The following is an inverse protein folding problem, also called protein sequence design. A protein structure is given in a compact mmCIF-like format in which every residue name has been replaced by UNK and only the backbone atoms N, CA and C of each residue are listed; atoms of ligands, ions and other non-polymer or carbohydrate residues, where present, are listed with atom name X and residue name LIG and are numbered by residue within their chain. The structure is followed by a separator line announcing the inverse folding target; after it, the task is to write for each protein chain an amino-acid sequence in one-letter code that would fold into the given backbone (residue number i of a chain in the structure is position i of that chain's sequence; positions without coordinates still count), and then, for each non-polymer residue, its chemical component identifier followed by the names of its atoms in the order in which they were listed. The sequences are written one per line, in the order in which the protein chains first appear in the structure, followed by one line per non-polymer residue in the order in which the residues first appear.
data_IF_626401542252
#
_entry.id   IF_626401542252
#
_cell.length_a   1.000
_cell.length_b   1.000
_cell.length_c   1.000
_cell.angle_alpha   90.00
_cell.angle_beta   90.00
_cell.angle_gamma   90.00
#
_symmetry.space_group_name_H-M   'P 1'
#
loop_
_entity.id
_entity.type
_entity.pdbx_description
1 polymer ?
#
# COMPACT_ATOMS: atom_id res chain seq x y z
N UNK A 1 -29.30 0.06 -2.15
CA UNK A 1 -28.01 -0.52 -2.31
C UNK A 1 -27.72 -1.25 -3.42
N UNK A 2 -26.87 -0.89 -4.05
CA UNK A 2 -26.15 -1.39 -5.41
C UNK A 2 -25.11 -1.40 -4.50
N UNK A 3 -24.40 -2.70 -5.14
CA UNK A 3 -22.81 -3.07 -5.13
C UNK A 3 -21.60 -2.18 -5.86
N UNK A 4 -21.00 -1.55 -5.03
CA UNK A 4 -20.09 -0.67 -5.78
C UNK A 4 -18.93 -1.71 -6.51
N UNK A 5 -18.82 -2.35 -7.71
CA UNK A 5 -17.94 -2.41 -8.45
C UNK A 5 -16.75 -1.30 -8.86
N UNK A 6 -16.08 -1.43 -7.66
CA UNK A 6 -15.04 -0.81 -8.15
C UNK A 6 -13.41 -1.32 -8.94
N UNK A 7 -13.30 -1.17 -10.04
CA UNK A 7 -12.48 -1.77 -10.73
C UNK A 7 -10.87 -1.28 -10.78
N UNK A 8 -10.21 -1.84 -10.14
CA UNK A 8 -9.22 -1.29 -9.78
C UNK A 8 -9.01 -1.53 -8.22
N UNK A 9 -9.00 -2.70 -7.58
CA UNK A 9 -8.88 -2.39 -6.42
C UNK A 9 -7.35 -2.55 -5.47
N UNK A 10 -6.88 -1.63 -4.98
CA UNK A 10 -5.22 -1.47 -4.76
C UNK A 10 -5.13 -2.34 -3.30
N UNK A 11 -4.09 -3.24 -3.30
CA UNK A 11 -4.03 -4.05 -1.43
C UNK A 11 -3.08 -3.99 -0.64
N UNK A 12 -2.86 -4.09 0.01
CA UNK A 12 -1.82 -3.50 0.89
C UNK A 12 -1.30 -5.51 2.01
N UNK A 13 -0.16 -5.52 2.07
CA UNK A 13 0.37 -6.17 2.03
C UNK A 13 1.30 -6.01 3.65
N UNK A 14 1.53 -6.29 4.86
CA UNK A 14 2.04 -5.26 6.05
C UNK A 14 2.79 -7.14 6.29
N UNK A 15 4.08 -6.47 6.32
CA UNK A 15 5.18 -7.90 6.98
C UNK A 15 5.83 -7.30 8.29
N UNK A 16 5.98 -7.78 9.64
CA UNK A 16 6.50 -7.63 10.35
C UNK A 16 7.57 -8.26 11.00
N UNK A 17 8.80 -8.10 10.81
CA UNK A 17 9.63 -9.52 11.41
C UNK A 17 10.38 -9.12 13.25
N UNK A 18 10.54 -9.93 13.77
CA UNK A 18 11.10 -10.17 14.96
C UNK A 18 12.56 -10.50 14.88
N UNK A 19 13.33 -10.44 15.44
CA UNK A 19 14.70 -10.96 15.92
C UNK A 19 14.52 -12.40 16.15
N UNK A 20 15.47 -13.42 16.00
CA UNK A 20 15.51 -14.44 16.48
C UNK A 20 16.82 -14.32 16.82
N UNK A 21 16.29 -15.02 18.56
CA UNK A 21 17.54 -15.59 19.27
C UNK A 21 17.26 -16.97 19.54
N UNK A 22 17.96 -17.77 18.76
CA UNK A 22 18.27 -19.18 19.29
C UNK A 22 19.56 -19.89 18.27
N UNK A 23 20.21 -19.75 19.07
CA UNK A 23 21.34 -20.91 18.88
C UNK A 23 21.90 -21.05 20.73
N UNK A 24 21.64 -22.21 20.97
CA UNK A 24 22.74 -22.94 21.70
C UNK A 24 22.02 -24.16 22.31
N UNK A 25 22.59 -25.37 21.90
CA UNK A 25 22.98 -26.40 22.25
C UNK A 25 24.10 -27.54 21.55
N UNK A 26 25.17 -27.78 22.06
CA UNK A 26 25.86 -28.24 21.46
C UNK A 26 25.32 -30.10 21.35
N UNK A 27 25.34 -30.87 20.11
CA UNK A 27 25.45 -32.15 19.88
C UNK A 27 26.50 -33.41 20.85
N UNK A 28 26.44 -34.09 22.13
CA UNK A 28 27.37 -35.05 22.14
C UNK A 28 26.78 -36.27 21.69
N UNK A 29 28.34 -36.93 21.48
CA UNK A 29 28.23 -37.85 20.70
C UNK A 29 28.70 -39.36 21.82
N UNK A 30 27.64 -40.78 20.81
CA UNK A 30 28.16 -41.90 21.50
C UNK A 30 29.51 -41.97 21.81
N UNK A 31 28.90 -43.42 23.36
CA UNK A 31 30.62 -44.28 23.67
C UNK A 31 29.86 -45.17 23.86
N UNK A 32 30.14 -46.18 23.72
CA UNK A 32 30.12 -47.49 23.28
C UNK A 32 30.86 -48.13 24.86
N UNK A 33 30.31 -48.89 25.69
CA UNK A 33 30.18 -49.23 27.29
C UNK A 33 30.01 -50.26 27.37
N UNK A 34 30.76 -51.07 27.53
CA UNK A 34 30.90 -52.91 28.13
C UNK A 34 30.01 -53.07 29.28
N UNK A 35 29.26 -54.03 29.07
CA UNK A 35 28.57 -54.92 30.10
C UNK A 35 29.19 -55.45 31.29
N UNK A 36 29.54 -55.02 32.54
CA UNK A 36 30.12 -55.67 33.58
C UNK A 36 28.69 -56.40 34.77
N UNK A 37 28.57 -57.54 35.15
CA UNK A 37 28.13 -57.55 35.96
C UNK A 37 28.25 -57.60 37.28
N UNK A 38 27.78 -56.76 37.86
CA UNK A 38 27.89 -56.53 39.43
C UNK A 38 26.78 -57.16 39.95
N UNK A 39 27.04 -58.06 41.00
CA UNK A 39 25.78 -58.51 41.23
C UNK A 39 25.42 -57.75 42.52
N UNK A 40 24.30 -56.93 42.96
CA UNK A 40 24.17 -56.07 44.22
C UNK A 40 23.17 -57.00 45.20
N UNK A 41 23.59 -56.88 46.02
CA UNK A 41 23.37 -57.51 47.58
C UNK A 41 22.03 -56.48 47.49
N UNK A 42 20.87 -56.57 47.94
CA UNK A 42 19.63 -55.98 48.36
C UNK A 42 19.54 -54.92 49.68
N UNK A 43 20.49 -53.85 49.48
CA UNK A 43 20.53 -52.95 50.39
C UNK A 43 19.04 -52.84 50.77
N UNK A 44 18.99 -52.82 52.42
CA UNK A 44 17.50 -52.60 53.24
C UNK A 44 17.60 -51.07 53.24
N UNK A 45 17.06 -50.22 52.02
CA UNK A 45 16.73 -48.91 51.78
C UNK A 45 15.76 -48.57 53.22
N UNK A 46 16.41 -48.19 54.39
CA UNK A 46 15.63 -47.79 55.62
C UNK A 46 13.97 -47.16 55.29
N UNK A 47 13.30 -47.29 56.09
CA UNK A 47 11.67 -46.90 55.29
C UNK A 47 11.70 -45.54 55.28
N UNK A 48 12.39 -44.58 56.43
CA UNK A 48 12.70 -42.60 56.37
C UNK A 48 13.11 -42.32 54.86
N UNK A 49 14.38 -43.27 54.16
CA UNK A 49 14.81 -42.63 53.08
C UNK A 49 13.97 -43.13 52.20
N UNK A 50 13.24 -43.52 51.83
CA UNK A 50 12.49 -44.26 51.24
C UNK A 50 11.13 -43.10 51.39
N UNK A 51 10.63 -42.76 52.07
CA UNK A 51 9.72 -41.66 52.66
C UNK A 51 10.32 -40.18 52.31
N UNK A 52 11.63 -39.71 52.53
CA UNK A 52 11.77 -38.54 52.18
C UNK A 52 12.08 -38.62 50.82
N UNK A 53 12.51 -39.32 49.97
CA UNK A 53 12.82 -39.47 48.49
C UNK A 53 11.81 -39.36 47.58
N UNK A 54 10.60 -40.30 48.31
CA UNK A 54 9.33 -39.87 47.65
C UNK A 54 8.60 -38.26 48.11
N UNK A 55 8.84 -38.16 49.45
CA UNK A 55 8.36 -36.67 49.52
C UNK A 55 8.90 -35.35 48.26
N UNK A 56 10.27 -35.39 48.77
CA UNK A 56 11.34 -34.83 47.86
C UNK A 56 10.43 -34.86 46.24
N UNK A 57 10.38 -36.28 45.69
CA UNK A 57 10.02 -36.25 44.08
C UNK A 57 8.92 -35.70 43.86
N UNK A 58 8.01 -35.70 44.76
CA UNK A 58 6.46 -34.88 44.48
C UNK A 58 6.74 -33.69 44.70
N UNK A 59 7.51 -33.16 45.66
CA UNK A 59 7.30 -31.75 45.77
C UNK A 59 8.23 -30.76 44.74
N UNK A 60 9.03 -32.03 44.06
CA UNK A 60 9.87 -31.26 42.82
C UNK A 60 9.19 -31.15 41.61
N UNK A 61 8.69 -32.66 41.32
CA UNK A 61 7.70 -32.72 40.32
C UNK A 61 6.74 -31.53 40.22
N UNK A 62 5.68 -31.64 41.21
CA UNK A 62 4.87 -30.23 41.13
C UNK A 62 5.17 -28.87 41.08
N UNK A 63 6.73 -28.31 41.45
CA UNK A 63 7.29 -27.49 41.53
C UNK A 63 7.69 -27.22 40.02
N UNK A 64 8.46 -27.91 39.27
CA UNK A 64 8.77 -27.99 37.70
C UNK A 64 7.48 -28.25 37.02
N UNK A 65 6.28 -28.59 37.25
CA UNK A 65 5.12 -29.07 36.90
C UNK A 65 4.50 -27.64 36.63
N UNK A 66 4.70 -26.63 37.66
CA UNK A 66 4.11 -25.13 38.17
C UNK A 66 4.78 -24.69 37.00
N UNK A 67 5.49 -24.72 37.17
CA UNK A 67 6.98 -23.76 36.67
C UNK A 67 7.07 -23.54 35.27
N UNK A 68 6.45 -25.42 34.57
CA UNK A 68 6.36 -25.72 33.16
C UNK A 68 5.25 -24.71 32.46
N UNK A 69 3.96 -24.97 33.40
CA UNK A 69 2.42 -24.35 33.40
C UNK A 69 2.52 -23.08 32.97
N UNK A 70 3.03 -22.73 34.14
CA UNK A 70 3.23 -21.46 34.49
C UNK A 70 4.07 -20.13 32.95
N UNK A 71 5.08 -21.18 32.56
CA UNK A 71 6.17 -20.84 31.57
C UNK A 71 5.17 -20.66 30.24
N UNK A 72 4.71 -22.01 29.97
CA UNK A 72 3.95 -22.35 28.77
C UNK A 72 2.88 -20.74 28.61
N UNK A 73 1.90 -20.55 29.60
CA UNK A 73 0.85 -19.88 29.94
C UNK A 73 1.11 -18.24 29.40
N UNK A 74 2.67 -17.99 30.09
CA UNK A 74 3.02 -16.68 29.98
C UNK A 74 3.63 -16.63 28.36
N UNK A 75 3.73 -17.64 28.22
CA UNK A 75 4.24 -17.44 26.53
C UNK A 75 3.21 -17.17 25.47
N UNK A 76 2.00 -17.98 25.80
CA UNK A 76 0.83 -18.04 24.76
C UNK A 76 0.02 -16.94 25.48
N UNK A 77 -0.13 -15.82 26.28
CA UNK A 77 -0.71 -14.79 26.58
C UNK A 77 -0.01 -13.52 25.93
N UNK A 78 1.49 -13.79 26.17
CA UNK A 78 2.45 -12.78 25.48
C UNK A 78 2.25 -12.84 23.27
N UNK A 79 1.84 -14.07 23.12
CA UNK A 79 1.65 -14.63 21.77
C UNK A 79 0.38 -13.96 21.32
N UNK A 80 -0.67 -13.92 21.99
CA UNK A 80 -1.67 -13.53 21.74
C UNK A 80 -2.13 -11.70 21.62
N UNK A 81 -0.94 -11.35 22.84
CA UNK A 81 -1.42 -9.70 22.82
C UNK A 81 -0.75 -9.36 21.28
N UNK A 82 0.71 -9.89 21.41
CA UNK A 82 1.52 -9.55 20.09
C UNK A 82 0.19 -9.57 18.56
N UNK A 83 -0.14 -10.97 18.42
CA UNK A 83 -1.32 -10.93 17.56
C UNK A 83 -2.06 -10.15 17.23
N UNK A 84 -3.04 -9.36 18.50
CA UNK A 84 -4.01 -8.56 18.75
C UNK A 84 -3.42 -7.15 18.32
N UNK A 85 -2.20 -6.95 18.51
CA UNK A 85 -1.73 -5.70 18.83
C UNK A 85 -1.30 -5.24 16.89
N UNK A 86 -1.03 -6.68 16.47
CA UNK A 86 -0.62 -6.71 14.95
C UNK A 86 -1.68 -6.48 13.98
N UNK A 87 -3.13 -7.16 14.18
CA UNK A 87 -4.23 -7.26 13.83
C UNK A 87 -4.34 -5.52 14.15
N UNK A 88 -4.45 -5.39 15.01
CA UNK A 88 -5.09 -3.46 15.53
C UNK A 88 -4.18 -2.51 14.24
N UNK A 89 -3.09 -2.72 14.30
CA UNK A 89 -2.30 -2.08 13.49
C UNK A 89 -2.64 -1.81 12.26
N UNK A 90 -2.64 -3.10 11.61
CA UNK A 90 -2.89 -3.61 10.06
C UNK A 90 -4.15 -2.89 9.89
N UNK A 91 -5.45 -3.20 10.38
CA UNK A 91 -6.93 -2.30 10.43
C UNK A 91 -6.83 -0.78 10.20
N UNK A 92 -5.72 -0.02 10.92
CA UNK A 92 -5.78 0.78 11.17
C UNK A 92 -4.86 1.69 9.97
N UNK A 93 -4.23 0.80 9.21
CA UNK A 93 -3.40 1.04 8.26
C UNK A 93 -4.56 1.15 7.16
N UNK A 94 -5.08 -0.06 7.03
CA UNK A 94 -6.30 -0.24 5.87
C UNK A 94 -7.44 0.99 6.44
N UNK A 95 -7.30 1.40 7.09
CA UNK A 95 -8.93 2.75 7.55
C UNK A 95 -8.06 3.74 6.85
N UNK A 96 -6.67 4.18 7.49
CA UNK A 96 -6.41 5.15 7.01
C UNK A 96 -5.57 5.23 5.20
N UNK A 97 -5.69 3.87 4.95
CA UNK A 97 -5.73 4.16 3.28
C UNK A 97 -6.81 4.06 2.60
N UNK A 98 -7.92 3.20 2.95
CA UNK A 98 -9.31 4.01 2.59
C UNK A 98 -9.43 5.39 2.67
N UNK A 99 -9.08 6.29 3.57
CA UNK A 99 -9.52 7.24 3.59
C UNK A 99 -8.18 8.08 2.77
N UNK A 100 -7.38 7.72 3.03
CA UNK A 100 -6.41 8.76 1.67
C UNK A 100 -6.98 8.49 0.24
N UNK A 101 -7.70 7.37 -0.28
CA UNK A 101 -7.74 6.70 -1.63
C UNK A 101 -9.44 7.43 -1.81
N UNK A 102 -10.26 7.47 -0.37
CA UNK A 102 -11.47 8.31 -0.52
C UNK A 102 -11.40 9.71 -1.17
N UNK A 103 -10.02 10.49 -1.03
CA UNK A 103 -9.99 12.06 -1.47
C UNK A 103 -10.29 11.69 -2.52
N UNK A 104 -9.27 11.55 -3.88
CA UNK A 104 -9.23 11.54 -5.12
C UNK A 104 -10.77 11.40 -5.43
N UNK A 105 -11.79 10.19 -5.25
CA UNK A 105 -12.81 9.77 -5.33
C UNK A 105 -14.04 10.82 -4.75
N UNK A 106 -13.78 11.72 -4.13
CA UNK A 106 -15.03 12.62 -3.30
C UNK A 106 -14.76 14.01 -4.38
N UNK A 107 -13.14 13.97 -3.91
CA UNK A 107 -12.67 15.47 -5.20
C UNK A 107 -13.42 15.03 -6.70
N UNK A 108 -13.04 14.16 -7.26
CA UNK A 108 -13.08 13.94 -9.06
C UNK A 108 -15.21 13.48 -8.67
N UNK A 109 -15.82 13.61 -8.04
CA UNK A 109 -17.56 13.08 -7.79
C UNK A 109 -17.36 14.72 -7.47
N UNK A 110 -16.94 15.66 -7.03
CA UNK A 110 -17.66 17.05 -6.72
C UNK A 110 -17.29 18.02 -7.75
N UNK A 111 -15.96 17.73 -8.36
CA UNK A 111 -15.62 18.53 -9.89
C UNK A 111 -16.76 17.67 -10.86
N UNK A 112 -17.24 16.12 -11.67
CA UNK A 112 -18.17 15.80 -12.19
C UNK A 112 -19.79 16.62 -11.92
N UNK A 113 -20.03 16.57 -10.35
CA UNK A 113 -21.18 17.30 -10.45
C UNK A 113 -21.45 18.36 -10.63
N UNK A 114 -20.33 19.16 -9.92
CA UNK A 114 -20.25 20.81 -10.53
C UNK A 114 -20.48 21.35 -12.07
N UNK A 115 -19.99 20.25 -12.73
CA UNK A 115 -19.87 20.60 -14.61
C UNK A 115 -21.64 20.36 -14.29
N UNK A 116 -22.07 18.67 -14.13
CA UNK A 116 -23.29 18.55 -14.59
C UNK A 116 -24.32 19.01 -13.84
N UNK A 117 -24.14 20.26 -13.21
CA UNK A 117 -25.04 21.25 -12.55
C UNK A 117 -24.92 22.40 -13.54
N UNK A 118 -24.05 22.75 -14.44
CA UNK A 118 -23.34 23.62 -15.21
C UNK A 118 -23.63 24.69 -14.20
N UNK A 119 -22.72 24.70 -12.91
CA UNK A 119 -21.78 25.81 -12.21
C UNK A 119 -20.55 25.91 -12.67
N UNK A 120 -19.83 25.05 -13.40
CA UNK A 120 -18.94 25.13 -13.88
C UNK A 120 -18.84 24.58 -15.31
N UNK A 121 -18.80 25.34 -16.52
CA UNK A 121 -18.75 24.33 -18.24
C UNK A 121 -17.64 23.92 -18.48
N UNK A 122 -17.37 22.79 -19.10
CA UNK A 122 -16.17 21.62 -18.94
C UNK A 122 -16.47 22.38 -20.69
N UNK A 123 -16.94 22.99 -21.39
CA UNK A 123 -16.76 23.26 -22.85
C UNK A 123 -16.03 25.03 -22.62
N UNK A 124 -15.82 25.17 -21.62
CA UNK A 124 -14.97 26.72 -21.05
C UNK A 124 -13.81 26.31 -19.65
N UNK A 125 -13.10 25.33 -20.27
CA UNK A 125 -11.95 25.03 -19.16
C UNK A 125 -11.41 26.39 -18.46
N UNK A 126 -11.31 27.09 -18.96
CA UNK A 126 -10.14 28.88 -18.22
C UNK A 126 -11.35 29.13 -16.95
N UNK A 127 -12.82 28.69 -16.73
CA UNK A 127 -13.48 29.07 -16.17
C UNK A 127 -12.74 28.04 -14.22
N UNK A 128 -12.41 27.08 -14.33
CA UNK A 128 -12.40 25.73 -13.88
C UNK A 128 -10.85 26.33 -12.75
N UNK A 129 -10.08 27.33 -13.55
CA UNK A 129 -8.92 27.62 -12.59
C UNK A 129 -8.82 28.09 -11.20
N UNK A 130 -9.33 29.01 -10.97
CA UNK A 130 -9.64 29.36 -9.27
C UNK A 130 -10.29 28.62 -8.21
N UNK A 131 -11.35 27.61 -8.55
CA UNK A 131 -11.96 26.51 -8.23
C UNK A 131 -11.10 25.83 -7.87
N UNK A 132 -10.05 25.10 -9.05
CA UNK A 132 -9.40 24.10 -8.98
C UNK A 132 -8.75 24.27 -8.00
N UNK A 133 -8.04 25.62 -7.98
CA UNK A 133 -6.79 26.06 -7.01
C UNK A 133 -7.12 26.19 -5.84
N UNK A 134 -8.45 26.44 -5.49
CA UNK A 134 -8.83 26.27 -3.85
C UNK A 134 -8.88 25.04 -3.63
N UNK A 135 -9.38 23.94 -4.45
CA UNK A 135 -9.75 22.64 -4.42
C UNK A 135 -8.39 22.28 -3.83
N UNK A 136 -7.23 22.21 -4.69
CA UNK A 136 -5.90 22.13 -4.14
C UNK A 136 -5.19 22.50 -2.97
N UNK A 137 -5.21 23.65 -2.69
CA UNK A 137 -5.20 23.95 -1.33
C UNK A 137 -5.71 23.10 0.01
N UNK A 138 -6.83 22.75 -0.20
CA UNK A 138 -8.03 22.36 0.95
C UNK A 138 -7.21 20.54 1.06
N UNK A 139 -7.46 20.20 -0.12
CA UNK A 139 -7.24 18.65 -0.23
C UNK A 139 -5.70 18.36 -0.59
N UNK A 140 -4.47 18.83 0.15
CA UNK A 140 -3.20 18.50 -0.09
C UNK A 140 -2.58 17.15 -0.49
N UNK A 141 -3.35 16.39 -0.16
CA UNK A 141 -2.44 14.53 -0.24
C UNK A 141 -3.31 14.44 -1.60
N UNK A 142 -3.64 14.95 -2.61
CA UNK A 142 -3.59 15.04 -3.79
C UNK A 142 -2.33 15.58 -4.65
N UNK A 143 -1.93 15.54 -5.70
CA UNK A 143 -0.77 15.92 -6.51
C UNK A 143 -1.17 16.71 -7.75
N UNK A 144 -2.50 16.21 -8.32
CA UNK A 144 -3.53 16.89 -9.49
C UNK A 144 -4.58 16.75 -9.43
N UNK A 145 -5.33 18.06 -9.70
CA UNK A 145 -6.72 18.21 -10.24
C UNK A 145 -6.89 18.90 -11.12
N UNK A 146 -7.66 18.34 -12.00
CA UNK A 146 -7.92 18.34 -13.71
C UNK A 146 -8.87 18.15 -14.38
N UNK A 147 -9.52 18.81 -15.15
CA UNK A 147 -10.84 18.74 -16.41
C UNK A 147 -9.67 18.58 -17.94
N UNK A 148 -10.85 17.69 -18.62
CA UNK A 148 -10.59 17.47 -19.90
C UNK A 148 -11.82 17.78 -20.78
N UNK A 149 -12.05 18.08 -21.88
CA UNK A 149 -12.71 17.75 -22.68
C UNK A 149 -12.97 17.15 -23.87
N UNK A 150 -13.80 17.24 -24.83
CA UNK A 150 -13.99 16.13 -26.34
C UNK A 150 -13.30 17.53 -27.17
N UNK A 151 -12.60 18.93 -26.57
CA UNK A 151 -12.12 19.42 -27.96
C UNK A 151 -10.90 19.29 -27.72
N UNK A 152 -10.34 18.69 -27.05
CA UNK A 152 -8.90 17.90 -26.32
C UNK A 152 -8.34 19.21 -25.39
N UNK A 153 -9.13 20.46 -24.99
CA UNK A 153 -8.76 21.64 -24.01
C UNK A 153 -8.65 19.94 -22.63
N UNK A 154 -7.31 21.07 -21.84
CA UNK A 154 -6.77 20.31 -20.84
C UNK A 154 -6.80 21.86 -20.04
N UNK A 155 -7.38 21.60 -18.10
CA UNK A 155 -6.54 22.64 -17.51
C UNK A 155 -6.65 21.69 -16.50
N UNK A 156 -5.15 21.87 -15.77
CA UNK A 156 -5.30 21.34 -14.11
C UNK A 156 -4.54 22.12 -13.12
N UNK A 157 -4.56 22.23 -12.34
CA UNK A 157 -3.42 22.63 -10.96
C UNK A 157 -2.38 21.21 -10.36
N UNK A 158 -1.10 21.13 -10.45
CA UNK A 158 -0.50 20.70 -10.47
C UNK A 158 0.40 20.62 -9.39
N UNK A 159 0.60 20.30 -8.22
CA UNK A 159 1.34 20.23 -6.87
C UNK A 159 2.57 19.32 -7.44
N UNK A 160 3.86 20.23 -7.38
CA UNK A 160 5.07 19.72 -7.71
C UNK A 160 5.85 19.67 -6.04
N UNK A 161 6.39 18.88 -6.06
CA UNK A 161 7.32 18.63 -4.68
C UNK A 161 6.60 18.78 -3.79
N UNK A 162 5.14 18.65 -3.07
CA UNK A 162 4.38 18.59 -1.94
C UNK A 162 4.30 20.35 -1.72
N UNK A 163 5.12 20.85 -2.37
CA UNK A 163 4.91 22.67 -1.84
C UNK A 163 4.09 23.80 -2.41
N UNK A 164 4.67 23.50 -4.07
CA UNK A 164 4.27 24.55 -5.20
C UNK A 164 3.18 23.86 -5.61
N UNK A 165 2.13 24.35 -6.01
CA UNK A 165 1.11 24.18 -7.06
C UNK A 165 1.41 25.05 -8.48
N UNK A 166 1.13 24.69 -9.69
CA UNK A 166 1.22 25.00 -10.57
C UNK A 166 0.06 24.94 -11.61
N UNK A 167 -0.31 25.86 -12.38
CA UNK A 167 -1.23 25.82 -13.83
C UNK A 167 -0.65 25.33 -14.38
N UNK A 168 -1.42 24.02 -15.12
CA UNK A 168 -1.07 22.97 -16.74
C UNK A 168 -2.41 23.38 -17.60
N UNK A 169 -2.19 24.19 -18.58
CA UNK A 169 -3.11 24.43 -19.78
C UNK A 169 -2.80 23.62 -20.99
N UNK A 170 -3.75 23.69 -22.45
CA UNK A 170 -3.59 23.33 -23.14
C UNK A 170 -4.97 23.52 -23.97
N UNK A 171 -5.10 24.30 -24.90
CA UNK A 171 -5.94 24.77 -25.77
C UNK A 171 -5.75 24.95 -27.18
N UNK A 172 -6.97 25.72 -27.96
CA UNK A 172 -6.55 26.46 -29.08
C UNK A 172 -5.64 27.43 -29.26
N UNK A 173 -5.63 28.03 -27.72
CA UNK A 173 -4.48 29.53 -27.59
C UNK A 173 -2.72 28.91 -27.51
N UNK A 174 -2.97 27.93 -26.74
CA UNK A 174 -1.46 27.24 -27.10
C UNK A 174 -1.09 26.41 -28.15
N UNK A 175 -2.15 26.30 -29.09
CA UNK A 175 -1.80 25.47 -30.04
C UNK A 175 -1.98 24.12 -29.59
N UNK A 176 -2.39 23.55 -28.62
CA UNK A 176 -2.50 22.27 -27.81
C UNK A 176 -0.83 21.51 -27.47
N UNK A 177 -0.82 22.89 -27.17
CA UNK A 177 1.13 22.39 -26.31
C UNK A 177 0.63 22.40 -24.94
N UNK A 178 1.04 21.35 -24.21
CA UNK A 178 1.14 21.90 -22.26
C UNK A 178 1.90 22.69 -21.96
N UNK A 179 1.61 23.61 -21.11
CA UNK A 179 2.11 24.58 -20.47
C UNK A 179 1.96 24.71 -19.54
N UNK A 180 3.13 24.38 -18.52
CA UNK A 180 2.78 24.95 -17.03
C UNK A 180 3.13 26.37 -17.08
N UNK A 181 2.30 26.65 -15.58
CA UNK A 181 2.35 28.45 -15.38
C UNK A 181 2.71 27.73 -13.78
N UNK A 182 3.19 29.18 -13.24
CA UNK A 182 3.18 29.84 -12.00
C UNK A 182 1.74 30.44 -11.42
N UNK A 183 1.41 29.80 -10.27
CA UNK A 183 -0.10 30.60 -10.25
C UNK A 183 0.42 31.74 -8.99
N UNK A 184 -0.42 32.61 -9.32
CA UNK A 184 -0.49 33.59 -8.31
C UNK A 184 -1.25 33.40 -6.85
N UNK A 185 -1.82 34.67 -6.33
CA UNK A 185 -3.03 34.50 -5.42
C UNK A 185 -4.39 34.48 -6.09
N UNK A 186 -4.71 33.56 -5.37
CA UNK A 186 -6.04 33.06 -6.38
C UNK A 186 -6.09 32.39 -7.33
N UNK A 187 -5.24 31.54 -7.34
CA UNK A 187 -4.93 30.68 -8.58
C UNK A 187 -4.99 31.48 -10.36
N UNK A 188 -4.19 32.42 -10.41
CA UNK A 188 -4.32 33.41 -11.30
C UNK A 188 -2.58 33.23 -11.92
N UNK A 189 -2.74 32.56 -13.71
CA UNK A 189 -1.52 32.07 -14.10
C UNK A 189 -0.66 33.20 -14.11
N UNK A 190 0.82 33.45 -14.02
CA UNK A 190 1.09 34.65 -14.58
C UNK A 190 2.39 33.76 -15.21
N UNK A 191 3.34 33.49 -15.23
CA UNK A 191 4.23 33.63 -16.32
C UNK A 191 4.79 31.81 -16.64
N UNK A 192 4.43 31.63 -18.11
CA UNK A 192 4.88 30.17 -18.74
C UNK A 192 6.36 29.88 -17.87
N UNK A 193 6.23 28.90 -17.64
CA UNK A 193 7.39 28.08 -16.67
C UNK A 193 8.06 27.13 -17.33
N UNK A 194 7.39 26.23 -18.39
CA UNK A 194 7.44 25.23 -19.22
C UNK A 194 6.50 25.11 -20.37
N UNK A 195 6.95 24.70 -21.87
CA UNK A 195 6.26 23.91 -22.64
C UNK A 195 6.60 22.51 -22.34
N UNK A 196 5.77 21.71 -22.43
CA UNK A 196 6.04 20.46 -22.49
C UNK A 196 5.70 19.29 -24.10
N UNK A 197 5.57 20.63 -24.91
CA UNK A 197 5.00 20.35 -26.43
C UNK A 197 3.28 19.30 -26.35
N UNK A 198 3.03 19.13 -27.22
CA UNK A 198 1.79 18.69 -28.09
C UNK A 198 1.17 17.52 -26.82
N UNK A 199 0.01 18.08 -26.25
CA UNK A 199 -0.71 17.36 -25.35
C UNK A 199 -2.31 16.72 -26.21
N UNK A 200 -2.29 15.70 -25.87
CA UNK A 200 -3.91 15.67 -25.90
C UNK A 200 -4.35 15.05 -24.76
N UNK A 201 -5.51 15.39 -23.91
CA UNK A 201 -6.13 14.58 -22.66
C UNK A 201 -6.41 13.60 -23.05
N UNK A 202 -7.29 13.27 -23.98
CA UNK A 202 -8.05 12.11 -24.84
C UNK A 202 -7.34 10.42 -24.86
N UNK A 203 -5.93 10.78 -25.20
CA UNK A 203 -4.64 9.86 -25.38
C UNK A 203 -4.34 9.34 -23.78
N UNK A 204 -4.60 10.33 -22.61
CA UNK A 204 -4.41 9.50 -21.35
C UNK A 204 -4.69 8.58 -20.97
N UNK A 205 -4.08 7.56 -20.26
CA UNK A 205 -4.92 6.60 -19.46
C UNK A 205 -5.97 7.42 -18.37
N UNK A 206 -6.29 8.66 -17.62
CA UNK A 206 -7.22 9.18 -16.66
C UNK A 206 -8.10 9.30 -17.27
N UNK A 207 -8.52 9.52 -18.72
CA UNK A 207 -9.03 10.29 -19.45
C UNK A 207 -9.80 8.93 -20.28
N UNK A 208 -9.63 7.93 -20.84
CA UNK A 208 -9.49 6.67 -21.68
C UNK A 208 -10.19 5.59 -20.70
N UNK A 209 -9.67 5.60 -19.32
CA UNK A 209 -10.44 4.42 -18.29
C UNK A 209 -11.83 4.64 -18.19
N UNK A 210 -12.31 5.98 -17.41
CA UNK A 210 -13.42 6.24 -17.00
C UNK A 210 -14.82 5.70 -18.44
N UNK A 211 -14.16 6.68 -19.84
CA UNK A 211 -15.14 6.66 -20.90
C UNK A 211 -14.79 5.34 -21.53
N UNK A 212 -14.50 4.65 -21.59
CA UNK A 212 -14.29 3.61 -22.29
C UNK A 212 -15.19 2.20 -21.07
N UNK A 213 -15.06 2.71 -19.72
CA UNK A 213 -15.84 2.20 -18.54
C UNK A 213 -16.99 2.63 -18.67
N UNK A 214 -17.23 3.43 -19.18
CA UNK A 214 -18.65 4.54 -19.11
C UNK A 214 -18.93 4.45 -17.74
N UNK A 215 -18.22 4.39 -17.14
CA UNK A 215 -18.49 4.95 -15.10
C UNK A 215 -17.03 5.23 -14.62
N UNK A 216 -17.13 5.95 -13.26
CA UNK A 216 -15.90 6.25 -12.53
C UNK A 216 -14.42 4.97 -12.58
N UNK A 217 -13.38 5.86 -12.79
CA UNK A 217 -13.01 4.16 -12.57
C UNK A 217 -11.51 4.92 -11.88
N UNK A 218 -10.63 4.00 -11.48
CA UNK A 218 -8.88 4.41 -11.10
C UNK A 218 -8.31 3.69 -12.46
N UNK A 219 -7.75 4.93 -12.77
CA UNK A 219 -6.61 4.26 -14.24
C UNK A 219 -5.68 3.28 -13.65
N UNK A 220 -5.21 2.58 -14.66
CA UNK A 220 -3.61 2.09 -14.67
C UNK A 220 -2.67 3.12 -14.23
N UNK A 221 -1.35 2.47 -13.82
CA UNK A 221 -0.71 2.98 -12.89
C UNK A 221 0.50 3.94 -14.59
N UNK A 222 0.14 5.38 -14.49
CA UNK A 222 0.74 5.83 -15.94
C UNK A 222 1.93 6.73 -15.22
N UNK A 223 2.50 7.41 -16.23
CA UNK A 223 3.91 8.16 -16.48
C UNK A 223 2.72 9.52 -16.24
N UNK A 224 3.75 10.46 -15.63
CA UNK A 224 3.40 12.06 -15.49
C UNK A 224 3.83 12.53 -16.99
N UNK A 225 2.93 13.39 -17.36
CA UNK A 225 3.87 13.90 -18.95
C UNK A 225 4.48 14.93 -18.74
N UNK A 226 4.98 15.71 -17.55
CA UNK A 226 5.89 16.73 -17.73
C UNK A 226 7.31 16.16 -16.25
N UNK A 227 6.71 15.33 -15.51
CA UNK A 227 7.76 14.84 -14.90
C UNK A 227 8.03 13.48 -14.98
N UNK A 228 9.11 12.89 -14.31
CA UNK A 228 9.29 11.56 -14.71
C UNK A 228 9.21 10.55 -13.93
N UNK A 229 7.74 11.29 -13.03
CA UNK A 229 7.36 10.36 -11.92
C UNK A 229 5.98 9.41 -12.76
N UNK A 230 5.47 8.39 -11.69
CA UNK A 230 4.31 7.50 -11.80
C UNK A 230 3.00 7.79 -11.34
N UNK A 231 1.88 8.16 -11.75
CA UNK A 231 0.50 8.31 -10.75
C UNK A 231 -0.38 7.39 -10.93
N UNK A 232 -1.73 7.47 -10.39
CA UNK A 232 -3.08 6.73 -10.51
C UNK A 232 -4.14 7.95 -10.28
N UNK A 233 -4.87 7.92 -10.84
CA UNK A 233 -6.02 8.84 -11.00
C UNK A 233 -7.44 8.50 -10.63
N UNK A 234 -8.32 9.00 -10.23
CA UNK A 234 -9.63 8.14 -10.03
C UNK A 234 -10.41 9.36 -10.71
N UNK A 235 -10.88 9.24 -12.10
CA UNK A 235 -11.63 10.01 -13.07
C UNK A 235 -13.51 9.17 -13.22
N UNK A 236 -13.99 10.60 -13.66
CA UNK A 236 -15.43 10.44 -14.27
C UNK A 236 -15.54 11.09 -15.33
N UNK A 237 -16.46 10.14 -16.13
CA UNK A 237 -16.89 11.01 -17.25
C UNK A 237 -17.72 12.00 -17.25
N UNK A 238 -18.42 13.10 -17.54
CA UNK A 238 -19.07 14.00 -17.49
C UNK A 238 -19.93 14.19 -18.89
N UNK A 239 -21.58 13.40 -18.66
CA UNK A 239 -22.47 13.51 -19.81
C UNK A 239 -23.12 15.08 -19.98
N UNK A 240 -23.93 15.38 -20.66
CA UNK A 240 -24.62 16.24 -21.09
C UNK A 240 -25.80 15.48 -20.57
N UNK A 241 -27.22 16.56 -20.71
CA UNK A 241 -28.68 15.76 -20.62
C UNK A 241 -29.01 15.25 -21.16
N UNK A 242 -28.33 14.84 -23.04
CA UNK A 242 -28.44 13.99 -23.82
C UNK A 242 -27.75 12.78 -23.55
N UNK A 243 -26.88 12.77 -22.71
CA UNK A 243 -25.87 11.17 -23.01
C UNK A 243 -24.46 11.37 -23.34
N UNK A 244 -24.49 12.32 -23.91
CA UNK A 244 -23.24 13.14 -24.86
C UNK A 244 -22.35 13.49 -23.67
N UNK A 245 -20.99 12.16 -24.33
CA UNK A 245 -20.05 13.05 -23.73
C UNK A 245 -19.57 14.12 -23.77
N UNK A 246 -18.84 14.71 -22.66
CA UNK A 246 -18.94 16.43 -22.81
C UNK A 246 -17.27 16.53 -22.33
N UNK A 247 -16.87 15.09 -21.50
CA UNK A 247 -14.91 15.57 -20.60
C UNK A 247 -15.17 14.02 -19.55
N UNK A 248 -14.13 14.73 -18.94
CA UNK A 248 -13.65 13.91 -17.99
C UNK A 248 -13.01 14.53 -17.08
N UNK A 249 -13.22 14.61 -15.74
CA UNK A 249 -12.61 15.17 -14.31
C UNK A 249 -11.79 14.43 -13.65
N UNK A 250 -11.00 14.57 -13.27
CA UNK A 250 -9.94 13.61 -12.25
C UNK A 250 -9.25 14.17 -11.29
N UNK A 251 -9.07 13.62 -9.98
CA UNK A 251 -8.10 13.45 -9.25
C UNK A 251 -7.02 12.98 -8.87
N UNK A 252 -5.83 12.85 -9.43
CA UNK A 252 -4.29 12.41 -9.03
C UNK A 252 -3.86 12.25 -7.88
N UNK A 253 -2.91 10.90 -7.87
CA UNK A 253 -2.00 10.83 -6.45
C UNK A 253 -0.81 10.39 -7.52
N UNK A 254 0.41 10.77 -7.15
CA UNK A 254 1.74 10.16 -7.81
C UNK A 254 1.78 8.68 -6.54
N UNK A 255 2.82 7.97 -7.14
CA UNK A 255 3.25 7.08 -6.19
C UNK A 255 4.29 7.35 -5.46
N UNK A 256 5.27 8.19 -5.51
CA UNK A 256 5.75 8.93 -4.03
C UNK A 256 4.91 9.41 -3.00
N UNK A 257 3.90 9.99 -3.09
CA UNK A 257 2.94 10.54 -2.06
C UNK A 257 2.19 9.17 -1.33
N UNK A 258 1.86 8.04 -2.02
CA UNK A 258 1.27 6.69 -1.69
C UNK A 258 2.56 6.34 -0.59
N UNK A 259 4.14 6.26 -1.21
CA UNK A 259 5.32 5.48 -0.49
C UNK A 259 5.34 6.31 0.78
N UNK A 260 5.42 7.91 0.21
CA UNK A 260 5.57 8.49 2.13
C UNK A 260 4.37 8.19 3.41
N UNK A 261 3.04 8.63 2.61
CA UNK A 261 2.00 8.07 3.64
C UNK A 261 2.09 6.51 3.99
N UNK A 262 2.93 5.38 3.51
CA UNK A 262 3.19 4.18 3.65
C UNK A 262 4.21 4.18 4.72
N UNK A 263 5.34 5.09 4.53
CA UNK A 263 6.52 5.06 5.66
C UNK A 263 6.16 5.67 7.01
N UNK A 264 5.34 7.09 6.49
CA UNK A 264 5.06 7.37 7.87
C UNK A 264 4.00 6.61 8.72
N UNK A 265 3.05 5.90 8.43
CA UNK A 265 2.09 4.78 8.71
C UNK A 265 2.30 3.25 9.45
N UNK A 266 3.29 3.02 8.90
CA UNK A 266 4.22 1.15 8.94
C UNK A 266 3.65 1.01 10.40
N UNK A 267 3.15 1.51 11.53
CA UNK A 267 3.04 1.20 12.70
C UNK A 267 3.81 0.59 13.86
N UNK A 268 4.96 0.63 13.23
CA UNK A 268 6.23 0.00 13.65
C UNK A 268 7.57 0.56 13.26
N UNK A 269 8.70 0.54 13.83
CA UNK A 269 10.16 1.06 13.16
C UNK A 269 10.35 -0.09 12.01
N UNK A 270 10.35 -1.26 12.86
CA UNK A 270 10.33 -2.20 11.82
C UNK A 270 9.07 -2.95 10.78
N UNK A 271 8.31 -2.25 11.17
CA UNK A 271 6.98 -2.49 10.25
C UNK A 271 7.33 -2.30 8.94
N UNK A 272 6.64 -3.28 7.83
CA UNK A 272 6.90 -2.96 6.32
C UNK A 272 5.41 -3.09 5.76
N UNK A 273 5.15 -1.76 4.91
CA UNK A 273 3.95 -2.54 4.35
C UNK A 273 4.42 -1.86 2.46
N UNK A 274 3.47 -2.74 1.89
CA UNK A 274 3.73 -2.46 0.43
C UNK A 274 2.38 -2.70 -0.08
N UNK A 275 1.96 -2.15 -1.39
CA UNK A 275 0.86 -2.31 -1.88
C UNK A 275 1.05 -3.03 -3.38
N UNK A 276 0.62 -3.68 -4.26
CA UNK A 276 0.61 -4.23 -5.64
C UNK A 276 -1.00 -3.92 -6.04
N UNK A 277 -0.46 -3.71 -7.69
CA UNK A 277 -2.27 -4.28 -8.05
C UNK A 277 -1.98 -5.42 -8.77
N UNK A 278 -3.69 -5.81 -9.50
CA UNK A 278 -3.86 -6.67 -10.00
C UNK A 278 -2.82 -7.69 -10.84
N UNK A 279 -1.93 -7.05 -11.27
CA UNK A 279 -0.77 -8.10 -12.02
C UNK A 279 0.35 -8.12 -11.00
N UNK A 280 0.21 -7.79 -10.25
CA UNK A 280 1.61 -8.24 -8.61
C UNK A 280 2.67 -7.10 -8.52
N UNK A 281 2.62 -6.22 -9.48
CA UNK A 281 3.47 -5.24 -9.30
C UNK A 281 3.58 -3.97 -8.45
N UNK A 282 4.18 -3.64 -8.00
CA UNK A 282 4.35 -3.01 -6.81
C UNK A 282 3.85 -1.04 -6.84
N UNK A 283 2.99 -0.57 -6.36
CA UNK A 283 2.21 0.95 -6.57
C UNK A 283 3.03 1.46 -5.53
N UNK A 284 3.25 0.84 -4.35
CA UNK A 284 4.06 2.13 -3.06
C UNK A 284 4.97 0.98 -2.78
N UNK A 285 5.60 0.93 -1.54
CA UNK A 285 6.20 0.35 0.00
C UNK A 285 6.77 1.49 0.78
N UNK A 286 6.44 0.81 2.23
CA UNK A 286 7.38 1.85 3.12
C UNK A 286 8.95 1.03 3.70
N UNK A 287 9.23 0.13 2.72
CA UNK A 287 10.62 -0.25 2.43
C UNK A 287 11.54 0.71 1.43
N UNK A 288 12.84 1.10 1.50
CA UNK A 288 13.83 1.99 0.75
C UNK A 288 13.68 1.52 -0.36
N UNK A 289 12.87 0.86 -1.27
CA UNK A 289 13.03 -0.03 -3.02
C UNK A 289 12.19 0.77 -3.58
N UNK A 290 12.25 1.56 -4.77
CA UNK A 290 11.34 2.28 -5.33
C UNK A 290 10.59 1.10 -6.44
N UNK A 291 9.18 1.29 -6.36
CA UNK A 291 8.55 0.75 -7.25
C UNK A 291 8.57 0.85 -8.33
N UNK A 292 9.19 1.53 -9.37
CA UNK A 292 9.80 1.55 -10.57
C UNK A 292 11.20 1.83 -10.53
N UNK A 293 11.57 1.81 -11.42
CA UNK A 293 12.90 2.19 -12.07
C UNK A 293 13.05 2.52 -13.71
N UNK A 294 14.04 3.32 -14.32
CA UNK A 294 13.56 4.05 -15.90
C UNK A 294 14.65 3.45 -16.20
N UNK A 295 14.56 2.72 -17.63
CA UNK A 295 15.27 2.15 -18.93
C UNK A 295 16.52 3.18 -19.26
N UNK A 296 17.52 3.10 -19.44
CA UNK A 296 18.42 3.77 -20.66
C UNK A 296 17.11 4.35 -21.65
N UNK A 297 16.62 3.83 -22.21
CA UNK A 297 15.43 5.11 -23.16
C UNK A 297 14.31 5.22 -22.71
N UNK A 298 14.41 5.46 -21.12
CA UNK A 298 12.71 6.29 -20.60
C UNK A 298 12.30 5.41 -20.78
N UNK A 299 11.99 4.06 -20.92
CA UNK A 299 10.50 3.43 -20.34
C UNK A 299 10.39 2.88 -18.80
N UNK A 300 9.39 2.42 -18.43
CA UNK A 300 9.16 2.66 -16.88
C UNK A 300 9.32 1.51 -17.16
N UNK A 301 10.19 0.58 -15.82
CA UNK A 301 10.12 -0.67 -15.48
C UNK A 301 9.58 -0.62 -14.23
N UNK A 302 8.54 -1.20 -13.94
CA UNK A 302 7.76 -1.64 -12.33
C UNK A 302 8.49 -3.06 -11.91
N UNK A 303 8.58 -2.98 -10.88
CA UNK A 303 8.64 -3.73 -10.05
C UNK A 303 7.86 -4.68 -9.62
N UNK A 304 7.90 -6.18 -9.55
CA UNK A 304 7.32 -7.46 -9.38
C UNK A 304 7.25 -7.42 -7.87
N UNK A 305 6.19 -7.63 -7.42
CA UNK A 305 6.60 -7.48 -5.69
C UNK A 305 7.43 -8.92 -4.92
N UNK A 306 6.84 -10.18 -6.41
CA UNK A 306 7.98 -11.27 -6.02
C UNK A 306 9.30 -11.54 -6.66
N UNK A 307 9.72 -10.53 -6.88
CA UNK A 307 10.87 -9.91 -7.55
C UNK A 307 11.82 -8.56 -6.90
N UNK A 308 10.83 -8.66 -6.11
CA UNK A 308 11.81 -7.53 -5.08
C UNK A 308 13.04 -7.77 -4.08
N UNK A 309 13.90 -6.31 -4.15
CA UNK A 309 14.93 -6.85 -3.37
C UNK A 309 15.12 -6.92 -2.07
N UNK A 310 13.84 -6.54 -2.03
CA UNK A 310 13.39 -6.71 -0.06
C UNK A 310 13.06 -7.98 0.30
N UNK A 311 13.96 -8.57 1.18
CA UNK A 311 13.25 -10.31 1.32
C UNK A 311 11.77 -10.71 1.84
N UNK A 312 11.56 -9.65 2.79
CA UNK A 312 9.99 -9.34 3.45
C UNK A 312 8.86 -9.48 2.29
N UNK A 313 9.64 -8.55 1.35
CA UNK A 313 8.05 -8.01 0.29
C UNK A 313 8.39 -9.70 -0.71
N UNK A 314 9.44 -9.65 -1.43
CA UNK A 314 9.72 -11.25 -1.74
C UNK A 314 8.71 -12.92 -1.31
N UNK A 315 9.26 -12.98 -0.20
CA UNK A 315 8.87 -13.95 0.44
C UNK A 315 7.25 -14.35 1.06
N UNK A 316 6.26 -12.34 1.44
CA UNK A 316 5.37 -12.60 1.20
C UNK A 316 4.37 -12.67 0.40
N UNK A 317 4.87 -11.85 -1.02
CA UNK A 317 4.82 -12.08 -1.76
C UNK A 317 4.29 -13.40 -2.88
N UNK A 318 5.63 -14.53 -2.63
CA UNK A 318 5.50 -15.19 -3.49
C UNK A 318 4.31 -16.49 -2.51
N UNK A 319 4.67 -16.38 -1.01
CA UNK A 319 3.58 -17.49 -0.15
C UNK A 319 2.38 -16.83 -0.44
N UNK A 320 1.85 -15.38 -0.31
CA UNK A 320 0.09 -15.20 -1.07
C UNK A 320 -0.29 -15.72 -2.33
N UNK A 321 0.92 -15.48 -3.38
CA UNK A 321 0.34 -15.97 -4.34
C UNK A 321 0.62 -17.90 -4.92
N UNK A 322 0.87 -18.04 -3.90
CA UNK A 322 1.60 -19.44 -3.89
C UNK A 322 -0.20 -20.05 -3.19
N UNK A 323 -0.82 -19.18 -1.93
CA UNK A 323 -1.83 -19.60 -1.19
C UNK A 323 -2.92 -19.33 -2.45
N UNK A 324 -3.32 -18.09 -2.94
CA UNK A 324 -4.49 -17.71 -3.37
C UNK A 324 -4.16 -17.56 -5.13
N UNK A 325 -3.02 -17.84 -5.88
CA UNK A 325 -3.33 -17.82 -6.81
C UNK A 325 -2.80 -17.20 -7.86
N UNK A 326 -4.05 -15.78 -8.00
CA UNK A 326 -4.28 -15.10 -8.27
C UNK A 326 -4.37 -13.53 -8.00
N UNK A 327 -3.58 -12.40 -7.70
CA UNK A 327 -3.51 -11.35 -7.29
C UNK A 327 -4.59 -10.62 -7.50
N UNK A 328 -5.84 -10.24 -8.21
CA UNK A 328 -7.14 -10.46 -9.19
C UNK A 328 -7.94 -10.81 -7.53
N UNK A 329 -7.45 -12.00 -7.08
CA UNK A 329 -8.37 -12.60 -5.97
C UNK A 329 -8.06 -12.42 -4.40
N UNK A 330 -7.17 -11.55 -4.18
CA UNK A 330 -6.83 -11.25 -2.92
C UNK A 330 -7.53 -10.67 -2.28
N UNK A 331 -9.02 -10.97 -1.66
CA UNK A 331 -9.77 -9.73 -0.60
C UNK A 331 -9.87 -10.03 0.60
N UNK A 332 -8.81 -10.48 1.07
CA UNK A 332 -8.62 -11.13 2.44
C UNK A 332 -7.37 -10.62 3.12
N UNK A 333 -7.36 -10.27 4.61
CA UNK A 333 -6.27 -10.86 5.25
C UNK A 333 -5.77 -12.15 5.24
N UNK A 334 -4.73 -12.21 5.00
CA UNK A 334 -3.88 -13.95 5.24
C UNK A 334 -3.28 -13.77 6.46
N UNK A 335 -2.68 -14.35 7.25
CA UNK A 335 -1.99 -14.42 8.33
C UNK A 335 -0.93 -15.50 7.78
N UNK A 336 -0.10 -14.99 7.43
CA UNK A 336 1.10 -15.89 6.53
C UNK A 336 2.02 -16.68 7.89
N UNK A 337 1.76 -17.66 8.33
CA UNK A 337 2.27 -18.43 9.82
C UNK A 337 3.91 -19.06 9.31
N UNK A 338 4.05 -19.55 7.76
CA UNK A 338 5.33 -20.57 7.67
C UNK A 338 5.92 -19.75 6.96
N UNK A 339 7.07 -19.17 7.30
CA UNK A 339 8.18 -18.34 6.32
C UNK A 339 8.91 -19.37 6.69
N UNK A 340 9.96 -19.81 5.28
CA UNK A 340 10.83 -21.07 5.97
C UNK A 340 12.04 -20.38 6.63
N UNK A 341 12.54 -19.44 7.06
CA UNK A 341 13.55 -18.96 8.00
C UNK A 341 13.16 -18.41 9.51
N UNK A 342 12.05 -18.92 9.98
CA UNK A 342 11.12 -18.40 10.98
C UNK A 342 10.59 -16.99 11.01
N UNK A 343 10.78 -16.03 10.53
CA UNK A 343 10.07 -15.00 10.20
C UNK A 343 8.71 -15.61 9.75
N UNK A 344 7.65 -14.66 10.72
CA UNK A 344 6.49 -14.59 10.71
C UNK A 344 5.71 -13.20 9.87
N UNK A 345 5.23 -13.87 8.33
CA UNK A 345 4.92 -13.06 7.66
C UNK A 345 3.83 -13.12 7.84
N UNK A 346 2.70 -11.96 7.78
CA UNK A 346 1.46 -11.46 8.01
C UNK A 346 0.92 -10.64 6.25
#
# INVERSE_FOLDING_TARGET
ALPLQTGGEFRVGAGLSTPNTSNLFPSSGEAMGTTERVNSVPRRSSLRLVLVTLFVLLVSTTVILTGFLSFRSGRQSVFEMVDRLRSEIATRIEEDLRRFFAIPHDVAHLNRDVAFQGLLNIDDLPTWQGYLWHQSRLFTSLTKIAAGNEKGEYIAIDRQNGEQAVGQFCDAATGFALFTYEVGDMGVPTSPTKNAGPYDPRSRPWYRSPTEAHQPHWSNVFKHFVDPELQIAFSLPVYDASGTLKGVTTAAVRLSEITAFLKRNRGSPNGLAYIVDESGQLVASSADEPAFSMSSEGEVLRTQAEDSSVSLIRQSARTLMREVGNWGAVDRRISLDDAPDGERLF
#
